data_IF_690311333272
#
_entry.id   IF_690311333272
#
_cell.length_a   1.000
_cell.length_b   1.000
_cell.length_c   1.000
_cell.angle_alpha   90.00
_cell.angle_beta   90.00
_cell.angle_gamma   90.00
#
_symmetry.space_group_name_H-M   'P 1'
#
loop_
_entity.id
_entity.type
_entity.pdbx_description
1 polymer ?
#
# COMPACT_ATOMS: atom_id res chain seq x y z
N UNK A 1 -61.69 9.96 -48.32
CA UNK A 1 -61.89 9.14 -47.78
C UNK A 1 -61.15 7.35 -47.76
N UNK A 2 -59.80 7.62 -48.74
CA UNK A 2 -58.71 6.91 -49.40
C UNK A 2 -57.41 7.27 -48.19
N UNK A 3 -57.65 8.18 -47.26
CA UNK A 3 -56.25 8.78 -46.72
C UNK A 3 -55.75 8.10 -44.89
N UNK A 4 -56.61 6.65 -45.31
CA UNK A 4 -56.62 6.50 -43.77
C UNK A 4 -55.35 4.99 -43.84
N UNK A 5 -55.37 4.82 -44.64
CA UNK A 5 -54.32 3.40 -44.83
C UNK A 5 -52.83 3.86 -44.92
N UNK A 6 -52.56 5.22 -45.31
CA UNK A 6 -50.87 5.56 -45.48
C UNK A 6 -50.70 5.89 -44.31
N UNK A 7 -51.11 5.64 -42.88
CA UNK A 7 -50.36 6.06 -41.43
C UNK A 7 -50.14 5.17 -40.76
N UNK A 8 -50.37 3.64 -40.62
CA UNK A 8 -50.25 2.39 -39.95
C UNK A 8 -48.75 1.77 -40.22
N UNK A 9 -47.97 2.32 -40.78
CA UNK A 9 -47.10 1.66 -41.51
C UNK A 9 -45.61 2.42 -41.15
N UNK A 10 -45.73 3.51 -40.20
CA UNK A 10 -44.72 4.54 -39.61
C UNK A 10 -44.33 4.36 -38.45
N UNK A 11 -44.81 3.13 -37.78
CA UNK A 11 -44.30 2.78 -36.05
C UNK A 11 -43.77 1.51 -35.70
N UNK A 12 -42.92 1.40 -36.56
CA UNK A 12 -41.78 0.16 -36.23
C UNK A 12 -40.63 0.06 -36.64
N UNK A 13 -39.77 1.14 -36.12
CA UNK A 13 -38.70 1.26 -35.69
C UNK A 13 -37.93 2.55 -34.99
N UNK A 14 -38.57 2.31 -33.60
CA UNK A 14 -37.24 2.87 -32.30
C UNK A 14 -37.72 1.65 -31.23
N UNK A 15 -36.84 0.67 -31.92
CA UNK A 15 -36.17 -0.56 -30.89
C UNK A 15 -34.96 0.12 -30.46
N UNK A 16 -34.87 0.42 -29.29
CA UNK A 16 -33.61 0.35 -28.65
C UNK A 16 -32.36 0.63 -28.87
N UNK A 17 -32.07 2.07 -28.71
CA UNK A 17 -31.05 2.45 -28.72
C UNK A 17 -30.72 2.44 -27.00
N UNK A 18 -30.90 1.26 -26.14
CA UNK A 18 -30.20 1.72 -24.96
C UNK A 18 -28.77 1.25 -24.95
N UNK A 19 -27.62 1.77 -24.89
CA UNK A 19 -26.37 1.38 -24.73
C UNK A 19 -26.55 1.01 -23.46
N UNK A 20 -26.42 -0.10 -23.04
CA UNK A 20 -26.46 -0.46 -21.65
C UNK A 20 -25.01 0.86 -20.66
N UNK A 21 -24.96 1.09 -19.60
CA UNK A 21 -24.12 1.78 -18.95
C UNK A 21 -22.57 1.30 -18.95
N UNK A 22 -21.35 2.00 -19.29
CA UNK A 22 -20.49 1.20 -19.56
C UNK A 22 -19.89 0.75 -18.12
N UNK A 23 -19.84 0.35 -17.62
CA UNK A 23 -19.22 -0.54 -16.27
C UNK A 23 -17.76 -0.79 -16.59
N UNK A 24 -16.92 -0.16 -16.64
CA UNK A 24 -15.14 -0.41 -16.21
C UNK A 24 -15.35 -2.02 -15.13
N UNK A 25 -14.44 -2.75 -15.74
CA UNK A 25 -13.89 -3.55 -14.96
C UNK A 25 -12.99 -2.94 -13.76
N UNK A 26 -13.48 -4.03 -12.37
CA UNK A 26 -12.81 -2.98 -11.37
C UNK A 26 -11.32 -3.35 -12.11
N UNK A 27 -10.37 -2.30 -11.29
CA UNK A 27 -8.48 -2.40 -11.55
C UNK A 27 -8.50 -4.13 -10.79
N UNK A 28 -7.20 -4.72 -11.26
CA UNK A 28 -6.52 -5.50 -10.67
C UNK A 28 -6.11 -5.28 -9.11
N UNK A 29 -6.85 -5.95 -8.24
CA UNK A 29 -6.10 -5.55 -6.59
C UNK A 29 -4.61 -5.91 -7.11
N UNK A 30 -3.59 -5.33 -5.99
CA UNK A 30 -2.54 -5.20 -5.65
C UNK A 30 -2.53 -5.10 -4.39
N UNK A 31 -2.03 -6.13 -3.47
CA UNK A 31 -1.75 -6.06 -2.55
C UNK A 31 -0.61 -5.24 -1.69
N UNK A 32 -1.04 -4.71 -0.71
CA UNK A 32 0.82 -3.56 -0.41
C UNK A 32 1.45 -4.50 0.43
N UNK A 33 2.79 -3.89 0.29
CA UNK A 33 4.07 -4.50 0.34
C UNK A 33 3.83 -4.97 2.18
N UNK A 34 4.15 -6.54 2.22
CA UNK A 34 4.69 -7.04 3.71
C UNK A 34 6.47 -6.53 3.54
N UNK A 35 5.93 -6.06 5.07
CA UNK A 35 7.61 -5.55 5.80
C UNK A 35 8.38 -6.56 7.10
N UNK A 36 9.13 -7.03 7.00
CA UNK A 36 9.42 -7.58 8.88
C UNK A 36 9.40 -6.63 9.43
N UNK A 37 8.39 -6.90 10.36
CA UNK A 37 8.44 -6.24 11.80
C UNK A 37 9.70 -6.16 12.99
N UNK A 38 10.60 -6.31 12.31
CA UNK A 38 11.94 -6.76 13.44
C UNK A 38 12.84 -5.43 13.87
N UNK A 39 12.83 -5.19 14.90
CA UNK A 39 13.71 -3.74 15.13
C UNK A 39 14.50 -3.72 14.65
N UNK A 40 15.31 -2.38 14.24
CA UNK A 40 16.38 -1.85 13.69
C UNK A 40 17.64 -2.52 14.60
N UNK A 41 18.74 -3.19 14.07
CA UNK A 41 20.11 -3.43 14.77
C UNK A 41 20.87 -2.15 15.28
N UNK A 42 21.29 -2.28 16.37
CA UNK A 42 22.26 -1.18 16.63
C UNK A 42 23.73 -1.73 17.33
N UNK A 43 24.36 -0.71 17.69
CA UNK A 43 25.71 -1.20 18.17
C UNK A 43 26.18 0.23 18.83
N UNK A 44 26.52 0.43 20.01
CA UNK A 44 27.17 1.31 20.52
C UNK A 44 28.00 1.01 21.71
N UNK A 45 29.21 1.80 21.31
CA UNK A 45 30.19 1.75 22.74
C UNK A 45 30.62 2.95 23.44
N UNK A 46 30.99 2.94 24.51
CA UNK A 46 31.37 3.66 25.42
C UNK A 46 32.33 4.09 26.14
N UNK A 47 33.36 4.95 25.74
CA UNK A 47 34.82 5.03 26.80
C UNK A 47 35.01 6.17 27.46
N UNK A 48 35.73 6.49 28.98
CA UNK A 48 35.72 6.89 29.57
C UNK A 48 37.43 6.49 29.50
N UNK A 49 38.35 7.61 29.37
CA UNK A 49 39.87 7.16 29.05
C UNK A 49 40.49 9.00 30.15
N UNK A 50 40.61 8.89 31.17
CA UNK A 50 40.97 9.76 32.00
C UNK A 50 42.67 9.72 32.18
N UNK A 51 43.55 10.27 31.21
CA UNK A 51 44.74 9.67 31.33
C UNK A 51 45.71 10.83 32.89
N UNK A 52 44.85 11.58 33.57
CA UNK A 52 44.80 12.48 35.05
C UNK A 52 44.94 11.32 35.84
N UNK A 53 44.10 10.98 35.86
CA UNK A 53 44.08 10.26 36.95
C UNK A 53 43.80 8.06 36.53
N UNK A 54 43.88 7.94 35.84
CA UNK A 54 44.47 6.72 35.21
C UNK A 54 43.34 5.68 34.81
N UNK A 55 41.80 6.48 35.10
CA UNK A 55 40.45 5.93 34.91
C UNK A 55 40.55 5.61 33.44
N UNK A 56 39.94 4.17 33.25
CA UNK A 56 40.01 3.47 32.16
C UNK A 56 38.71 2.65 32.37
N UNK A 57 37.40 3.24 31.84
CA UNK A 57 36.50 2.06 31.66
C UNK A 57 35.70 2.17 30.64
N UNK A 58 34.91 1.20 29.97
CA UNK A 58 33.98 0.80 28.64
C UNK A 58 33.07 0.26 29.27
N UNK A 59 31.73 0.39 28.44
CA UNK A 59 30.49 -0.28 28.10
C UNK A 59 30.31 -0.65 26.81
N UNK A 60 29.40 -1.59 26.71
CA UNK A 60 28.93 -2.05 25.00
C UNK A 60 27.75 -1.77 25.04
N UNK A 61 26.59 -1.82 24.39
CA UNK A 61 25.35 -1.75 24.02
C UNK A 61 25.01 -2.03 22.64
N UNK A 62 23.95 -3.52 22.66
CA UNK A 62 23.82 -3.70 21.08
C UNK A 62 22.29 -4.48 21.24
N UNK A 63 21.53 -4.29 19.99
CA UNK A 63 20.57 -5.10 19.47
C UNK A 63 20.60 -6.04 18.18
N UNK A 64 20.14 -7.04 18.25
CA UNK A 64 19.92 -7.80 17.11
C UNK A 64 18.62 -8.66 17.14
N UNK A 65 17.74 -8.19 16.18
CA UNK A 65 16.05 -8.52 16.45
C UNK A 65 15.82 -7.77 17.40
N UNK A 66 15.06 -8.89 18.43
CA UNK A 66 14.24 -8.49 20.08
C UNK A 66 15.59 -8.34 21.14
N UNK A 67 16.70 -9.06 20.87
CA UNK A 67 17.91 -9.66 22.11
C UNK A 67 18.35 -8.11 21.99
N UNK A 68 18.26 -7.85 23.39
CA UNK A 68 19.55 -6.86 23.62
C UNK A 68 20.36 -6.88 24.51
N UNK A 69 21.76 -6.48 24.16
CA UNK A 69 22.54 -7.00 25.72
C UNK A 69 23.98 -5.89 25.69
N UNK A 70 24.16 -6.35 26.58
CA UNK A 70 25.29 -5.22 27.52
C UNK A 70 26.07 -5.18 27.98
N UNK A 71 27.25 -4.36 28.63
CA UNK A 71 28.43 -5.01 29.07
C UNK A 71 28.69 -3.89 29.59
#
# INVERSE_FOLDING_TARGET
>A
MKTFIALTTFLALVVADHTAPYHPSPAPYHPAPSYNEVPAPYQYQYAIKDDYSGVNFGADEARDGYATKGS
#
